data_IF_229328517030
#
_entry.id   IF_229328517030
#
_cell.length_a   1.000
_cell.length_b   1.000
_cell.length_c   1.000
_cell.angle_alpha   90.00
_cell.angle_beta   90.00
_cell.angle_gamma   90.00
#
_symmetry.space_group_name_H-M   'P 1'
#
loop_
_entity.id
_entity.type
_entity.pdbx_description
1 polymer ?
#
# COMPACT_ATOMS: atom_id res chain seq x y z
N UNK A 1 -23.67 -54.99 -20.73
CA UNK A 1 -23.97 -53.96 -18.93
C UNK A 1 -23.13 -53.27 -18.90
N UNK A 2 -22.78 -52.07 -19.37
CA UNK A 2 -22.81 -51.57 -19.80
C UNK A 2 -21.82 -49.92 -20.05
N UNK A 3 -21.10 -49.96 -20.56
CA UNK A 3 -19.46 -48.93 -20.61
C UNK A 3 -20.59 -47.36 -20.47
N UNK A 4 -21.35 -47.21 -20.26
CA UNK A 4 -22.66 -45.79 -20.41
C UNK A 4 -22.93 -45.13 -19.20
N UNK A 5 -21.55 -44.74 -17.95
CA UNK A 5 -21.88 -44.28 -17.11
C UNK A 5 -20.62 -44.04 -16.39
N UNK A 6 -19.73 -43.52 -17.64
CA UNK A 6 -18.24 -42.89 -17.00
C UNK A 6 -18.03 -41.83 -18.11
N UNK A 7 -18.72 -41.11 -18.58
CA UNK A 7 -19.43 -39.71 -19.45
C UNK A 7 -20.54 -38.78 -18.85
N UNK A 8 -20.42 -38.69 -17.71
CA UNK A 8 -21.50 -37.71 -16.77
C UNK A 8 -21.19 -36.70 -15.82
N UNK A 9 -19.78 -36.50 -15.49
CA UNK A 9 -19.45 -36.03 -14.08
C UNK A 9 -18.17 -35.27 -14.19
N UNK A 10 -17.77 -34.61 -15.39
CA UNK A 10 -16.67 -33.69 -15.02
C UNK A 10 -17.46 -32.09 -15.93
N UNK A 11 -18.55 -31.97 -16.50
CA UNK A 11 -19.23 -31.04 -17.31
C UNK A 11 -19.08 -29.47 -16.81
N UNK A 12 -19.00 -29.76 -15.24
CA UNK A 12 -19.29 -28.29 -14.61
C UNK A 12 -18.02 -27.93 -13.36
N UNK A 13 -16.78 -27.17 -13.71
CA UNK A 13 -16.36 -26.56 -13.11
C UNK A 13 -15.74 -25.27 -14.17
N UNK A 14 -16.60 -24.61 -14.78
CA UNK A 14 -16.33 -23.08 -15.07
C UNK A 14 -16.60 -22.29 -14.40
N UNK A 15 -15.64 -22.15 -13.39
CA UNK A 15 -15.81 -21.30 -12.29
C UNK A 15 -15.06 -19.95 -12.96
N UNK A 16 -16.09 -18.94 -12.66
CA UNK A 16 -16.12 -16.97 -13.30
C UNK A 16 -14.80 -17.16 -12.72
N UNK A 17 -13.67 -16.75 -13.50
CA UNK A 17 -12.46 -15.63 -13.29
C UNK A 17 -13.41 -14.24 -13.52
N UNK A 18 -13.80 -14.00 -12.61
CA UNK A 18 -14.16 -12.40 -12.47
C UNK A 18 -12.85 -12.10 -11.98
N UNK A 19 -12.10 -11.33 -12.87
CA UNK A 19 -11.18 -10.55 -12.97
C UNK A 19 -11.66 -9.11 -11.82
N UNK A 20 -11.20 -9.39 -10.29
CA UNK A 20 -11.45 -7.87 -9.37
C UNK A 20 -10.29 -7.54 -9.73
N UNK A 21 -11.05 -6.32 -10.92
CA UNK A 21 -10.15 -5.17 -11.44
C UNK A 21 -10.00 -4.05 -9.72
N UNK A 22 -9.09 -4.30 -9.15
CA UNK A 22 -8.70 -3.19 -8.15
C UNK A 22 -8.71 -2.16 -8.67
N UNK A 23 -10.19 -1.45 -8.74
CA UNK A 23 -10.00 0.11 -9.31
C UNK A 23 -8.54 0.50 -8.80
N UNK A 24 -7.16 0.97 -8.90
CA UNK A 24 -6.17 1.63 -8.35
C UNK A 24 -7.09 3.24 -8.22
N UNK A 25 -7.15 3.56 -6.70
CA UNK A 25 -7.86 5.01 -6.38
C UNK A 25 -6.92 5.66 -7.27
N UNK A 26 -7.56 6.50 -7.94
CA UNK A 26 -7.50 7.77 -8.81
C UNK A 26 -7.14 9.04 -7.69
N UNK A 27 -5.25 9.39 -8.35
CA UNK A 27 -5.37 10.62 -8.09
C UNK A 27 -5.65 11.70 -8.71
N UNK A 28 -5.85 12.80 -8.35
CA UNK A 28 -6.19 14.08 -8.95
C UNK A 28 -5.33 14.65 -9.92
N UNK A 29 -5.81 14.73 -10.93
CA UNK A 29 -4.86 15.33 -11.81
C UNK A 29 -4.34 16.53 -11.89
N UNK A 30 -4.54 17.16 -11.18
CA UNK A 30 -4.60 18.68 -10.51
C UNK A 30 -3.57 18.88 -9.93
N UNK A 31 -3.17 18.13 -9.10
CA UNK A 31 -2.09 17.61 -7.83
C UNK A 31 -0.63 17.10 -8.67
N UNK A 32 -0.79 15.98 -9.63
CA UNK A 32 0.00 15.73 -10.31
C UNK A 32 1.51 16.53 -11.09
N UNK A 33 2.51 16.25 -10.85
CA UNK A 33 3.37 17.36 -11.05
C UNK A 33 3.58 17.33 -12.59
N UNK A 34 3.91 18.37 -13.35
CA UNK A 34 4.01 18.53 -15.30
C UNK A 34 5.58 17.96 -15.32
N UNK A 35 6.01 17.03 -15.63
CA UNK A 35 7.18 16.50 -15.82
C UNK A 35 7.85 17.25 -17.35
N UNK A 36 7.20 17.50 -18.00
CA UNK A 36 7.36 18.29 -19.65
C UNK A 36 8.25 19.78 -19.02
N UNK A 37 7.57 20.39 -18.00
CA UNK A 37 8.07 21.63 -17.38
C UNK A 37 9.13 21.29 -16.37
N UNK A 38 9.45 20.29 -16.10
CA UNK A 38 10.42 20.07 -15.32
C UNK A 38 9.95 19.82 -13.49
N UNK A 39 8.59 20.06 -13.07
CA UNK A 39 8.08 20.07 -12.27
C UNK A 39 8.19 18.63 -11.55
N UNK A 40 8.46 18.57 -9.93
CA UNK A 40 8.24 17.42 -9.18
C UNK A 40 8.11 17.24 -7.66
N UNK A 41 7.22 16.52 -7.41
CA UNK A 41 6.94 16.39 -6.07
C UNK A 41 7.89 15.58 -4.79
N UNK A 42 7.98 16.74 -3.99
CA UNK A 42 8.64 16.43 -2.73
C UNK A 42 7.39 16.01 -1.42
N UNK A 43 7.84 14.45 -1.08
CA UNK A 43 6.95 14.06 -0.04
C UNK A 43 7.14 14.06 1.40
N UNK A 44 6.64 14.69 2.42
CA UNK A 44 6.63 14.79 3.29
C UNK A 44 6.21 13.72 4.46
N UNK A 45 7.31 12.79 5.29
CA UNK A 45 5.95 12.33 6.03
C UNK A 45 6.70 12.69 7.67
N UNK A 46 4.87 13.41 8.41
CA UNK A 46 4.85 13.72 9.87
C UNK A 46 5.68 12.73 11.05
N UNK A 47 5.63 13.25 11.96
CA UNK A 47 6.31 12.29 13.23
C UNK A 47 5.57 11.28 13.50
N UNK A 48 6.36 9.61 13.87
CA UNK A 48 5.79 8.59 13.08
C UNK A 48 5.58 7.98 14.85
N UNK A 49 6.39 8.28 15.45
CA UNK A 49 6.50 7.76 16.69
C UNK A 49 5.50 7.14 17.84
N UNK A 50 4.04 7.77 17.83
CA UNK A 50 2.90 7.01 18.46
C UNK A 50 2.61 5.42 17.52
N UNK A 51 3.09 5.79 15.77
CA UNK A 51 2.15 4.35 15.22
C UNK A 51 3.44 3.51 15.30
N UNK A 52 4.56 3.82 15.92
CA UNK A 52 5.81 2.67 16.09
C UNK A 52 5.49 2.37 17.64
N UNK A 53 4.53 2.72 18.52
CA UNK A 53 4.48 2.17 19.89
C UNK A 53 3.03 1.35 19.79
N UNK A 54 2.20 1.04 18.40
CA UNK A 54 1.61 0.28 18.03
C UNK A 54 0.16 0.78 19.26
N UNK A 55 -0.24 1.61 19.40
CA UNK A 55 -0.66 1.78 20.11
C UNK A 55 -2.68 1.91 19.59
N UNK A 56 -3.35 1.77 20.53
CA UNK A 56 -5.02 1.19 20.06
C UNK A 56 -5.28 2.14 19.05
N UNK A 57 -5.13 3.97 19.29
CA UNK A 57 -5.58 5.01 18.93
C UNK A 57 -4.56 5.34 17.57
N UNK A 58 -3.41 4.53 17.43
CA UNK A 58 -2.58 4.97 16.58
C UNK A 58 -1.66 3.21 16.12
N UNK A 59 -2.89 2.50 15.46
CA UNK A 59 -2.00 1.15 14.88
C UNK A 59 -0.98 1.37 14.11
N UNK A 60 0.31 0.21 14.55
CA UNK A 60 1.38 0.21 13.28
C UNK A 60 0.76 0.38 11.85
N UNK A 61 -0.35 -0.86 12.02
CA UNK A 61 -0.90 -0.75 10.52
C UNK A 61 -1.26 0.42 9.86
N UNK A 62 -1.90 1.35 10.36
CA UNK A 62 -2.20 2.62 9.43
C UNK A 62 -0.93 3.41 9.05
N UNK A 63 0.09 3.19 9.95
CA UNK A 63 1.62 3.66 9.15
C UNK A 63 2.10 2.94 8.01
N UNK A 64 2.04 1.41 8.07
CA UNK A 64 2.57 0.96 6.76
C UNK A 64 1.42 0.70 5.41
N UNK A 65 0.06 1.01 5.55
CA UNK A 65 -0.90 1.46 4.88
C UNK A 65 -0.42 2.65 3.73
N UNK A 66 -0.10 3.75 4.75
CA UNK A 66 0.82 4.58 4.00
C UNK A 66 1.64 4.88 3.49
N UNK A 67 2.44 4.05 3.97
CA UNK A 67 3.92 3.67 3.12
C UNK A 67 3.41 3.23 1.96
N UNK A 68 3.02 1.83 1.96
CA UNK A 68 2.51 1.07 0.98
C UNK A 68 1.59 2.03 0.03
N UNK A 69 0.81 2.68 0.23
CA UNK A 69 0.56 3.76 -0.74
C UNK A 69 1.42 4.58 -1.46
N UNK A 70 2.23 4.96 -0.37
CA UNK A 70 3.31 5.92 -1.25
C UNK A 70 4.45 5.48 -2.28
N UNK A 71 4.39 4.10 -1.86
CA UNK A 71 5.23 3.41 -3.33
C UNK A 71 3.93 3.23 -4.45
N UNK A 72 3.65 2.71 -4.24
CA UNK A 72 2.32 2.70 -5.37
C UNK A 72 1.85 3.82 -6.23
N UNK A 73 2.33 4.71 -5.26
CA UNK A 73 1.38 6.00 -6.13
C UNK A 73 3.02 6.86 -6.57
N UNK A 74 4.23 6.61 -5.86
CA UNK A 74 5.53 7.42 -6.15
C UNK A 74 5.63 7.89 -7.82
N UNK A 75 5.21 7.15 -8.77
CA UNK A 75 5.58 7.47 -9.97
C UNK A 75 4.16 8.15 -10.74
N UNK A 76 3.39 8.34 -10.17
CA UNK A 76 1.85 8.19 -10.67
C UNK A 76 2.31 10.25 -10.17
N UNK A 77 2.59 10.81 -9.13
CA UNK A 77 3.06 12.07 -8.64
C UNK A 77 4.20 12.18 -8.97
N UNK A 78 5.31 12.23 -9.51
CA UNK A 78 6.61 12.17 -10.23
C UNK A 78 7.34 12.61 -8.95
N UNK A 79 7.18 11.66 -7.52
CA UNK A 79 7.87 11.72 -6.21
C UNK A 79 9.56 11.77 -6.59
N UNK A 80 10.07 12.62 -6.01
CA UNK A 80 11.76 12.29 -6.34
C UNK A 80 12.58 12.52 -5.07
N UNK A 81 11.82 13.20 -4.07
CA UNK A 81 11.74 13.11 -2.53
C UNK A 81 11.27 12.52 -1.25
N UNK A 82 11.81 11.80 -0.63
CA UNK A 82 11.08 12.10 0.34
C UNK A 82 11.43 12.32 1.51
N UNK A 83 10.67 13.06 2.76
CA UNK A 83 11.54 13.93 3.82
C UNK A 83 10.65 13.39 5.32
N UNK A 84 11.16 12.56 5.99
CA UNK A 84 10.78 12.49 7.45
C UNK A 84 11.16 13.67 8.38
N UNK A 85 10.11 14.25 8.69
CA UNK A 85 10.29 15.51 9.86
C UNK A 85 10.94 14.88 11.15
N UNK A 86 11.38 14.01 11.58
CA UNK A 86 11.57 13.39 12.75
C UNK A 86 10.87 12.18 13.67
N UNK A 87 11.23 12.02 14.90
CA UNK A 87 10.38 11.52 16.04
C UNK A 87 9.58 9.91 14.97
N UNK A 88 10.99 9.42 15.01
CA UNK A 88 10.58 7.97 14.25
C UNK A 88 9.96 6.89 15.34
N UNK A 89 10.51 7.26 16.22
CA UNK A 89 10.13 6.48 17.64
C UNK A 89 10.06 7.81 18.99
N UNK A 90 8.87 6.67 19.64
CA UNK A 90 8.75 7.85 20.83
C UNK A 90 10.11 7.40 22.13
N UNK A 91 10.45 6.03 22.14
CA UNK A 91 11.38 5.93 22.97
C UNK A 91 12.80 5.39 22.50
N UNK A 92 13.27 6.22 21.94
CA UNK A 92 14.83 5.80 21.44
C UNK A 92 15.80 4.22 22.16
N UNK A 93 15.43 4.57 23.37
CA UNK A 93 15.97 2.93 24.37
C UNK A 93 15.13 1.49 23.80
N UNK A 94 13.68 2.06 23.20
CA UNK A 94 12.89 0.55 22.79
C UNK A 94 13.33 0.31 21.64
N UNK A 95 14.23 -1.02 21.55
CA UNK A 95 13.92 -1.85 20.42
C UNK A 95 12.61 -2.04 19.47
N UNK A 96 11.50 -2.81 20.46
CA UNK A 96 10.33 -3.08 19.79
C UNK A 96 9.98 -1.50 18.98
N UNK A 97 9.90 -0.64 19.11
CA UNK A 97 9.93 0.85 18.50
C UNK A 97 10.10 0.89 17.30
N UNK A 98 11.54 1.01 17.18
CA UNK A 98 12.69 1.17 16.28
C UNK A 98 12.51 -0.50 14.94
N UNK A 99 12.22 -1.64 15.38
CA UNK A 99 11.70 -2.90 14.93
C UNK A 99 10.85 -2.68 14.39
N UNK A 100 9.53 -1.86 14.72
CA UNK A 100 8.28 -1.67 14.19
C UNK A 100 8.40 -0.28 12.99
N UNK A 101 9.39 0.48 13.35
CA UNK A 101 9.70 1.38 11.97
C UNK A 101 10.71 1.65 11.05
N UNK A 102 11.12 0.11 11.27
CA UNK A 102 12.15 -0.29 10.25
C UNK A 102 11.91 -0.71 8.80
#
# INVERSE_FOLDING_TARGET
MNEFNLMRYWSILSTVLAAFSVEAQSVDARLVADEKKGEWTLFVIPDTQHYSQNRGNAPIAYMNTAFDWLLDTRDRLNIKFVQGLGDITECSSNASEWNRAS
#
